data_IF_138703809657
#
_entry.id   IF_138703809657
#
_cell.length_a   1.000
_cell.length_b   1.000
_cell.length_c   1.000
_cell.angle_alpha   90.00
_cell.angle_beta   90.00
_cell.angle_gamma   90.00
#
_symmetry.space_group_name_H-M   'P 1'
#
loop_
_entity.id
_entity.type
_entity.pdbx_description
1 polymer ?
#
# COMPACT_ATOMS: atom_id res chain seq x y z
N UNK A 1 15.43 26.05 -8.41
CA UNK A 1 15.02 26.83 -8.03
C UNK A 1 13.98 25.85 -7.44
N UNK A 2 13.42 25.52 -6.39
CA UNK A 2 11.89 25.13 -6.22
C UNK A 2 10.85 25.82 -6.84
N UNK A 3 9.62 24.68 -7.56
CA UNK A 3 8.86 25.66 -7.78
C UNK A 3 7.94 25.91 -6.83
N UNK A 4 7.35 27.62 -7.12
CA UNK A 4 6.36 28.53 -6.24
C UNK A 4 5.07 27.56 -6.04
N UNK A 5 4.56 26.79 -6.92
CA UNK A 5 3.77 25.54 -6.43
C UNK A 5 3.88 25.20 -5.28
N UNK A 6 5.52 24.77 -4.91
CA UNK A 6 5.45 23.84 -3.88
C UNK A 6 5.75 24.46 -2.43
N UNK A 7 5.92 25.94 -2.12
CA UNK A 7 6.03 26.69 -1.09
C UNK A 7 4.26 27.81 -1.12
N UNK A 8 3.69 28.07 -1.58
CA UNK A 8 2.47 28.34 -1.05
C UNK A 8 1.12 28.06 -2.27
N UNK A 9 0.00 27.92 -1.82
CA UNK A 9 -1.17 28.20 -2.85
C UNK A 9 -1.43 29.14 -3.06
N UNK A 10 -1.54 29.36 -4.44
CA UNK A 10 -2.25 30.54 -5.34
C UNK A 10 -3.85 30.70 -4.79
N UNK A 11 -3.92 32.20 -4.37
CA UNK A 11 -5.17 32.69 -4.24
C UNK A 11 -6.24 32.17 -5.52
N UNK A 12 -6.44 32.28 -6.35
CA UNK A 12 -7.49 31.87 -6.95
C UNK A 12 -7.35 30.61 -7.52
N UNK A 13 -6.65 29.28 -6.75
CA UNK A 13 -6.24 28.35 -7.61
C UNK A 13 -7.72 27.63 -6.40
N UNK A 14 -8.34 26.43 -6.52
CA UNK A 14 -8.82 25.30 -5.49
C UNK A 14 -8.48 25.38 -3.85
N UNK A 15 -9.12 25.57 -2.93
CA UNK A 15 -8.91 25.56 -1.81
C UNK A 15 -7.86 23.72 -1.23
N UNK A 16 -7.25 24.04 -0.78
CA UNK A 16 -6.19 22.95 -0.74
C UNK A 16 -7.21 21.80 0.57
N UNK A 17 -8.43 21.91 1.21
CA UNK A 17 -9.07 21.64 1.87
C UNK A 17 -10.31 20.62 1.27
N UNK A 18 -10.34 21.02 0.16
CA UNK A 18 -11.36 20.09 -0.77
C UNK A 18 -13.03 20.22 -1.25
N UNK A 19 -12.83 21.88 -0.58
CA UNK A 19 -14.31 22.15 -0.70
C UNK A 19 -14.86 22.82 -2.20
N UNK A 20 -14.10 22.69 -2.92
CA UNK A 20 -14.41 23.18 -4.63
C UNK A 20 -14.30 24.72 -4.38
N UNK A 21 -14.32 25.44 -3.47
CA UNK A 21 -14.34 27.01 -3.57
C UNK A 21 -12.36 27.47 -3.90
N UNK A 22 -12.19 28.65 -4.36
CA UNK A 22 -10.92 29.47 -4.51
C UNK A 22 -10.90 29.62 -3.10
N UNK A 23 -9.02 29.17 -2.86
CA UNK A 23 -8.47 29.77 -1.93
C UNK A 23 -8.31 30.47 -1.02
N UNK A 24 -8.70 31.64 -1.70
CA UNK A 24 -8.74 32.96 -0.88
C UNK A 24 -10.34 33.37 -0.52
N UNK A 25 -10.98 32.14 -0.88
CA UNK A 25 -12.42 32.31 -0.11
C UNK A 25 -12.85 31.64 0.53
N UNK A 26 -11.68 30.85 1.10
CA UNK A 26 -11.92 29.35 1.90
C UNK A 26 -11.27 29.51 2.90
N UNK A 27 -10.16 28.64 2.67
CA UNK A 27 -8.99 28.52 4.25
C UNK A 27 -8.31 29.87 4.49
N UNK A 28 -7.63 30.57 3.34
CA UNK A 28 -6.88 31.50 3.37
C UNK A 28 -6.88 32.68 4.24
N UNK A 29 -8.21 32.80 4.73
CA UNK A 29 -8.39 33.99 6.14
C UNK A 29 -9.35 33.12 7.09
N UNK A 30 -9.06 31.95 6.86
CA UNK A 30 -10.02 31.09 8.42
C UNK A 30 -9.41 31.04 9.50
N UNK A 31 -9.70 30.64 10.55
CA UNK A 31 -9.03 30.81 11.59
C UNK A 31 -9.60 28.72 11.63
N UNK A 32 -8.35 28.60 12.36
CA UNK A 32 -8.46 27.13 12.95
C UNK A 32 -9.48 26.52 13.57
N UNK A 33 -10.02 25.47 13.87
CA UNK A 33 -11.06 24.75 14.52
C UNK A 33 -10.44 24.63 16.23
N UNK A 34 -10.83 24.71 17.05
CA UNK A 34 -9.96 24.82 18.53
C UNK A 34 -10.47 23.23 18.52
N UNK A 35 -9.37 22.43 19.39
CA UNK A 35 -9.05 20.71 19.14
C UNK A 35 -8.66 20.53 20.62
N UNK A 36 -8.77 19.57 20.78
CA UNK A 36 -8.88 19.16 22.12
C UNK A 36 -6.92 18.81 22.41
N UNK A 37 -6.41 18.59 21.51
CA UNK A 37 -4.64 18.36 21.99
C UNK A 37 -4.19 19.72 21.87
N UNK A 38 -4.46 20.85 21.38
CA UNK A 38 -4.53 22.02 22.37
C UNK A 38 -4.11 22.77 23.35
N UNK A 39 -5.40 21.80 24.43
CA UNK A 39 -5.22 22.08 26.46
C UNK A 39 -4.44 21.05 27.01
N UNK A 40 -3.27 20.28 25.70
CA UNK A 40 -2.11 19.00 26.55
C UNK A 40 -1.15 20.14 26.59
N UNK A 41 -0.07 19.68 27.73
CA UNK A 41 0.89 20.51 28.22
C UNK A 41 1.93 20.64 26.96
N UNK A 42 2.43 21.66 26.62
CA UNK A 42 3.28 22.17 25.49
C UNK A 42 4.10 21.18 25.16
N UNK A 43 4.75 20.39 25.72
CA UNK A 43 5.69 19.13 25.36
C UNK A 43 5.37 17.97 24.61
N UNK A 44 4.10 18.14 25.39
CA UNK A 44 2.85 16.77 24.37
C UNK A 44 2.21 17.21 23.26
N UNK A 45 1.90 18.74 22.96
CA UNK A 45 1.26 19.03 21.91
C UNK A 45 1.97 18.52 20.68
N UNK A 46 3.07 18.16 20.16
CA UNK A 46 3.52 17.59 18.98
C UNK A 46 2.60 16.24 18.94
N UNK A 47 2.99 14.94 19.76
CA UNK A 47 2.57 13.89 20.16
C UNK A 47 1.09 14.22 19.53
N UNK A 48 0.37 14.71 20.34
CA UNK A 48 -1.17 14.63 20.24
C UNK A 48 -1.40 15.53 19.35
N UNK A 49 -0.86 15.95 18.18
CA UNK A 49 -1.44 16.33 17.04
C UNK A 49 -0.75 15.52 16.30
N UNK A 50 0.40 14.61 15.80
CA UNK A 50 0.45 13.26 15.16
C UNK A 50 -0.64 12.27 15.58
N UNK A 51 -1.00 12.12 16.74
CA UNK A 51 -2.05 11.06 17.20
C UNK A 51 -3.67 11.98 16.56
N UNK A 52 -3.86 13.18 16.47
CA UNK A 52 -5.24 12.93 15.69
C UNK A 52 -4.93 13.28 14.10
N UNK A 53 -3.62 13.77 13.62
CA UNK A 53 -3.83 13.69 12.12
C UNK A 53 -4.07 11.84 11.70
N UNK A 54 -3.43 10.92 12.57
CA UNK A 54 -3.38 9.25 12.29
C UNK A 54 -5.32 9.55 12.62
N UNK A 55 -5.72 9.76 13.69
CA UNK A 55 -7.01 9.61 14.01
C UNK A 55 -7.96 10.17 12.89
N UNK A 56 -8.03 11.57 12.51
CA UNK A 56 -8.65 11.91 11.26
C UNK A 56 -7.95 11.08 9.97
N UNK A 57 -7.01 10.52 9.55
CA UNK A 57 -6.67 9.57 8.41
C UNK A 57 -7.67 8.37 9.08
N UNK A 58 -7.83 7.62 10.16
CA UNK A 58 -8.46 6.47 9.86
C UNK A 58 -10.29 6.88 9.69
N UNK A 59 -10.86 8.03 9.80
CA UNK A 59 -12.08 8.68 9.68
C UNK A 59 -12.27 8.61 7.99
N UNK A 60 -10.69 9.14 7.38
CA UNK A 60 -10.83 9.97 6.26
C UNK A 60 -11.22 8.27 4.98
N UNK A 61 -12.26 7.41 5.13
CA UNK A 61 -12.45 6.39 4.58
C UNK A 61 -13.20 6.96 2.80
N UNK A 62 -12.77 6.40 2.03
CA UNK A 62 -13.66 6.96 0.99
C UNK A 62 -14.66 5.12 0.18
N UNK A 63 -15.87 5.85 0.00
CA UNK A 63 -16.49 4.61 -0.69
C UNK A 63 -16.57 4.67 -2.39
N UNK A 64 -16.33 4.04 -3.08
CA UNK A 64 -16.88 4.01 -4.69
C UNK A 64 -16.12 2.29 -4.62
N UNK A 65 -17.13 2.76 -6.44
CA UNK A 65 -16.79 1.67 -7.16
C UNK A 65 -15.56 1.97 -8.51
N UNK A 66 -14.51 1.69 -8.16
CA UNK A 66 -13.07 1.94 -8.94
C UNK A 66 -13.20 1.02 -10.35
N UNK A 67 -14.46 0.09 -10.50
CA UNK A 67 -15.17 -0.37 -11.91
C UNK A 67 -14.98 0.71 -13.58
N UNK A 68 -14.99 0.40 -14.20
CA UNK A 68 -14.84 1.39 -15.35
C UNK A 68 -15.90 2.09 -15.84
N UNK A 69 -17.04 1.41 -15.70
CA UNK A 69 -18.77 1.47 -15.66
C UNK A 69 -19.38 2.06 -14.88
N UNK A 70 -19.49 2.95 -14.19
CA UNK A 70 -20.14 3.31 -13.11
C UNK A 70 -21.73 3.37 -12.78
N UNK A 71 -22.20 2.99 -14.63
CA UNK A 71 -23.83 3.02 -14.76
C UNK A 71 -24.41 1.60 -14.39
N UNK A 72 -23.53 0.74 -14.71
CA UNK A 72 -23.50 -0.85 -14.22
C UNK A 72 -23.28 -0.94 -12.64
N UNK A 73 -23.18 -0.68 -11.99
CA UNK A 73 -22.65 -0.77 -10.36
C UNK A 73 -24.00 -1.22 -9.97
N UNK A 74 -24.35 -1.77 -9.43
CA UNK A 74 -24.99 -2.93 -8.38
C UNK A 74 -24.92 -3.19 -7.41
N UNK A 75 -25.92 -2.72 -6.41
CA UNK A 75 -26.12 -3.23 -5.35
C UNK A 75 -24.99 -2.07 -4.05
N UNK A 76 -24.95 -2.33 -3.11
CA UNK A 76 -23.91 -1.50 -1.82
C UNK A 76 -22.40 -1.61 -2.43
N UNK A 77 -21.39 -0.29 -1.95
CA UNK A 77 -20.29 -0.56 -2.03
C UNK A 77 -20.21 -1.38 -0.54
N UNK A 78 -19.20 -2.69 -0.43
CA UNK A 78 -18.64 -3.13 -0.02
C UNK A 78 -17.18 -3.48 0.48
N UNK A 79 -17.07 -4.11 1.80
CA UNK A 79 -15.89 -4.84 1.77
C UNK A 79 -15.22 -5.53 0.95
N UNK A 80 -14.49 -5.24 -0.10
CA UNK A 80 -13.98 -6.04 -1.23
C UNK A 80 -11.98 -6.31 -0.19
N UNK A 81 -12.01 -7.77 -0.06
CA UNK A 81 -10.73 -8.06 0.09
C UNK A 81 -9.51 -8.06 -1.30
N UNK A 82 -8.52 -7.64 -0.58
CA UNK A 82 -7.38 -7.39 -1.31
C UNK A 82 -6.63 -8.85 -2.18
N UNK A 83 -6.75 -9.61 -0.60
CA UNK A 83 -6.08 -10.64 -0.67
C UNK A 83 -7.60 -11.99 -0.30
N UNK A 84 -7.59 -13.01 -1.45
CA UNK A 84 -8.50 -13.51 -0.98
C UNK A 84 -9.32 -14.47 0.40
N UNK A 85 -10.37 -13.99 1.11
CA UNK A 85 -10.84 -14.98 1.89
C UNK A 85 -10.95 -15.88 2.29
N UNK A 86 -11.68 -16.70 1.38
CA UNK A 86 -11.88 -18.41 1.21
C UNK A 86 -10.60 -18.67 0.37
N UNK A 87 -9.47 -18.44 0.62
CA UNK A 87 -7.93 -19.26 0.22
C UNK A 87 -7.25 -18.44 0.41
N UNK A 88 -6.36 -17.45 0.60
CA UNK A 88 -5.50 -17.21 0.68
C UNK A 88 -5.21 -16.91 2.30
N UNK A 89 -6.43 -16.03 2.86
CA UNK A 89 -6.85 -15.65 4.23
C UNK A 89 -6.68 -16.98 5.42
N UNK A 90 -8.03 -17.84 4.40
CA UNK A 90 -8.05 -18.98 5.20
C UNK A 90 -6.93 -19.75 5.55
N UNK A 91 -6.08 -20.05 4.55
CA UNK A 91 -4.39 -20.68 4.79
C UNK A 91 -3.49 -19.78 5.94
N UNK A 92 -3.61 -18.97 5.85
CA UNK A 92 -2.92 -18.17 7.47
C UNK A 92 -3.73 -17.99 8.51
N UNK A 93 -4.88 -17.92 8.48
CA UNK A 93 -5.73 -17.85 9.51
C UNK A 93 -5.43 -18.50 10.99
N UNK A 94 -5.55 -17.85 11.65
CA UNK A 94 -5.49 -18.94 12.83
C UNK A 94 -6.49 -18.79 13.78
N UNK A 95 -8.07 -19.77 14.06
CA UNK A 95 -8.66 -19.37 14.66
C UNK A 95 -9.58 -18.34 14.22
N UNK A 96 -9.71 -18.41 12.98
CA UNK A 96 -10.33 -17.22 12.33
C UNK A 96 -9.48 -15.78 11.89
N UNK A 97 -8.63 -15.97 12.76
CA UNK A 97 -7.82 -14.88 12.61
C UNK A 97 -6.34 -14.78 11.78
N UNK A 98 -6.20 -13.36 11.75
CA UNK A 98 -4.25 -12.64 11.10
C UNK A 98 -4.38 -11.78 11.64
N UNK A 99 -2.95 -11.94 11.72
CA UNK A 99 -2.28 -10.53 12.02
C UNK A 99 -1.83 -9.68 11.11
N UNK A 100 -2.31 -8.53 11.03
CA UNK A 100 -1.69 -7.34 10.13
C UNK A 100 -1.03 -6.47 10.64
N UNK A 101 -0.03 -6.45 9.91
CA UNK A 101 1.30 -5.43 10.25
C UNK A 101 1.02 -4.50 9.59
N UNK A 102 0.89 -3.27 10.78
CA UNK A 102 0.21 -1.81 10.51
C UNK A 102 1.20 -1.04 12.04
N UNK A 103 1.11 0.47 11.31
CA UNK A 103 1.28 1.13 12.22
C UNK A 103 0.20 1.40 13.89
N UNK A 104 0.46 2.05 14.66
CA UNK A 104 -1.09 2.76 15.15
C UNK A 104 -0.01 3.71 16.25
N UNK A 105 -0.63 4.76 16.74
CA UNK A 105 0.04 5.79 17.38
C UNK A 105 -0.23 5.53 18.92
N UNK A 106 0.55 5.40 19.75
CA UNK A 106 0.14 4.96 21.12
C UNK A 106 0.23 6.78 22.05
N UNK A 107 0.27 7.11 23.33
CA UNK A 107 -0.19 8.12 24.40
C UNK A 107 1.05 9.15 23.42
N UNK A 108 2.31 9.04 23.20
CA UNK A 108 3.28 9.92 22.90
C UNK A 108 4.28 9.47 21.58
N UNK A 109 4.08 8.18 21.27
CA UNK A 109 5.35 7.49 19.71
C UNK A 109 4.39 6.44 19.27
N UNK A 110 4.80 6.97 18.05
CA UNK A 110 4.30 5.09 17.25
C UNK A 110 4.79 4.02 17.72
N UNK A 111 3.67 3.06 18.06
CA UNK A 111 3.63 1.86 18.34
C UNK A 111 3.20 1.09 17.07
N UNK A 112 4.15 -0.16 17.21
CA UNK A 112 3.86 -1.40 16.52
C UNK A 112 2.61 -1.95 17.22
N UNK A 113 1.22 -2.08 17.01
CA UNK A 113 0.25 -2.68 17.92
C UNK A 113 -0.40 -3.74 16.69
N UNK A 114 0.06 -4.99 16.63
CA UNK A 114 0.03 -6.78 16.68
C UNK A 114 -1.49 -6.49 16.74
N UNK A 115 -2.41 -6.19 15.69
CA UNK A 115 -3.59 -6.18 15.28
C UNK A 115 -3.96 -7.73 14.65
N UNK A 116 -4.31 -8.61 15.67
CA UNK A 116 -5.39 -9.60 15.77
C UNK A 116 -6.61 -9.06 14.99
N UNK A 117 -6.68 -9.30 14.14
CA UNK A 117 -7.84 -9.26 13.39
C UNK A 117 -8.49 -10.27 12.44
N UNK A 118 -9.68 -10.30 12.40
CA UNK A 118 -10.74 -11.29 11.90
C UNK A 118 -10.19 -11.16 10.27
N UNK A 119 -10.05 -12.65 9.85
CA UNK A 119 -9.68 -12.98 8.35
C UNK A 119 -10.93 -11.99 7.42
N UNK A 120 -12.49 -12.03 8.09
CA UNK A 120 -13.13 -11.78 7.09
C UNK A 120 -12.83 -9.66 7.56
N UNK A 121 -11.95 -9.53 7.95
CA UNK A 121 -11.64 -7.18 8.04
C UNK A 121 -10.74 -7.10 7.66
N UNK A 122 -10.08 -8.51 7.70
CA UNK A 122 -8.20 -8.16 7.01
C UNK A 122 -8.38 -7.66 6.02
N UNK A 123 -7.37 -6.96 5.19
CA UNK A 123 -7.25 -6.36 3.92
C UNK A 123 -8.20 -5.82 2.88
N UNK A 124 -9.38 -5.55 4.09
CA UNK A 124 -10.72 -4.75 3.16
C UNK A 124 -10.38 -3.65 2.76
N UNK A 125 -11.13 -3.22 1.88
CA UNK A 125 -11.52 -1.72 0.87
C UNK A 125 -12.93 -1.55 0.41
N UNK A 126 -13.12 0.01 0.27
CA UNK A 126 -14.58 -0.11 -0.12
C UNK A 126 -14.48 0.60 -1.65
N UNK A 127 -13.67 0.29 -2.32
CA UNK A 127 -13.55 -0.01 -3.42
C UNK A 127 -14.25 -0.41 -5.06
N UNK A 128 -15.22 -1.63 -4.53
CA UNK A 128 -16.13 -2.01 -5.34
C UNK A 128 -17.52 -2.15 -4.88
N UNK A 129 -18.54 -2.03 -5.64
CA UNK A 129 -19.53 -2.74 -5.54
C UNK A 129 -19.20 -4.49 -5.12
N UNK A 130 -20.71 -4.92 -4.82
CA UNK A 130 -21.11 -6.31 -4.78
C UNK A 130 -20.88 -6.97 -6.27
N UNK A 131 -21.14 -6.59 -7.07
CA UNK A 131 -21.71 -7.10 -8.31
C UNK A 131 -20.05 -6.94 -8.47
N UNK A 132 -19.88 -5.75 -9.26
CA UNK A 132 -18.17 -5.53 -9.79
C UNK A 132 -16.91 -6.52 -9.05
N UNK A 133 -16.92 -6.48 -7.75
CA UNK A 133 -16.02 -7.25 -6.41
C UNK A 133 -16.27 -8.77 -7.33
N UNK A 134 -17.24 -9.61 -7.58
CA UNK A 134 -17.44 -10.50 -8.14
C UNK A 134 -17.39 -11.22 -9.02
N UNK A 135 -17.66 -9.65 -9.91
CA UNK A 135 -17.60 -10.05 -11.68
C UNK A 135 -16.04 -10.04 -11.79
N UNK A 136 -15.36 -9.33 -11.38
CA UNK A 136 -13.85 -8.75 -12.03
C UNK A 136 -13.04 -9.69 -11.53
N UNK A 137 -13.10 -10.51 -10.57
CA UNK A 137 -12.28 -11.16 -9.83
C UNK A 137 -12.60 -12.38 -9.60
N UNK A 138 -13.22 -13.53 -9.92
CA UNK A 138 -13.95 -14.61 -10.63
C UNK A 138 -13.01 -15.06 -10.75
N UNK A 139 -12.31 -15.17 -11.94
CA UNK A 139 -11.34 -15.74 -12.18
C UNK A 139 -10.07 -16.07 -10.73
N UNK A 140 -9.97 -15.53 -10.30
CA UNK A 140 -8.58 -15.52 -9.47
C UNK A 140 -9.17 -15.87 -7.90
N UNK A 141 -10.48 -16.07 -7.72
CA UNK A 141 -11.57 -16.24 -6.58
C UNK A 141 -11.82 -17.77 -6.77
N UNK A 142 -11.83 -18.48 -7.63
CA UNK A 142 -12.78 -19.28 -8.05
C UNK A 142 -11.92 -20.65 -8.98
N UNK A 143 -11.29 -20.11 -9.44
CA UNK A 143 -9.77 -21.40 -9.88
C UNK A 143 -8.79 -21.59 -9.30
N UNK A 144 -8.14 -22.65 -9.41
CA UNK A 144 -6.82 -22.62 -9.10
C UNK A 144 -5.60 -21.63 -10.13
N UNK A 145 -4.61 -21.14 -9.39
CA UNK A 145 -3.88 -20.29 -9.76
C UNK A 145 -3.05 -20.87 -11.05
N UNK A 146 -2.95 -19.78 -11.68
CA UNK A 146 -2.35 -20.42 -12.75
C UNK A 146 -1.21 -18.77 -13.62
N UNK A 147 -0.17 -18.91 -13.00
CA UNK A 147 0.89 -17.99 -13.36
C UNK A 147 0.87 -17.48 -14.71
N UNK A 148 0.63 -18.45 -16.01
CA UNK A 148 1.19 -18.27 -16.87
C UNK A 148 -0.31 -17.69 -17.59
N UNK A 149 -1.58 -17.85 -17.58
CA UNK A 149 -2.18 -17.00 -17.35
C UNK A 149 -2.40 -15.26 -17.51
N UNK A 150 -2.57 -14.66 -18.85
CA UNK A 150 -2.37 -13.10 -18.64
C UNK A 150 -3.60 -12.67 -17.95
N UNK A 151 -4.61 -13.24 -17.60
CA UNK A 151 -6.05 -13.06 -17.30
C UNK A 151 -5.94 -13.18 -15.81
N UNK A 152 -4.81 -14.17 -15.49
CA UNK A 152 -5.36 -14.45 -13.76
C UNK A 152 -4.04 -13.51 -13.64
N UNK A 153 -2.77 -13.01 -13.84
CA UNK A 153 -2.19 -12.27 -13.59
C UNK A 153 -2.11 -10.58 -13.92
N UNK A 154 -2.75 -10.33 -14.98
CA UNK A 154 -3.48 -9.56 -14.83
C UNK A 154 -4.53 -8.80 -13.95
N UNK A 155 -5.23 -9.82 -13.62
CA UNK A 155 -6.23 -9.26 -12.57
C UNK A 155 -5.69 -9.54 -11.00
N UNK A 156 -4.50 -9.82 -10.82
CA UNK A 156 -3.82 -10.12 -9.24
C UNK A 156 -3.23 -8.29 -9.20
N UNK A 157 -3.01 -7.77 -10.80
CA UNK A 157 -1.99 -6.44 -10.64
C UNK A 157 -3.37 -5.27 -10.66
N UNK A 158 -4.26 -5.83 -11.01
CA UNK A 158 -5.54 -4.97 -10.91
C UNK A 158 -5.92 -4.51 -9.78
N UNK A 159 -6.12 -5.60 -9.03
CA UNK A 159 -6.36 -5.82 -7.44
C UNK A 159 -5.52 -5.23 -6.49
N UNK A 160 -4.09 -4.76 -6.79
CA UNK A 160 -3.04 -4.35 -6.07
C UNK A 160 -2.95 -3.00 -6.49
N UNK A 161 -3.86 -2.43 -7.41
CA UNK A 161 -3.57 -1.23 -8.53
C UNK A 161 -4.61 -0.53 -7.64
N UNK A 162 -5.73 -1.13 -7.96
CA UNK A 162 -7.48 -0.50 -7.06
C UNK A 162 -7.13 -0.40 -5.58
N UNK A 163 -6.48 -1.61 -5.00
CA UNK A 163 -5.76 -1.02 -3.38
C UNK A 163 -5.06 0.36 -3.19
N UNK A 164 -4.20 0.28 -4.13
CA UNK A 164 -3.29 1.67 -4.07
C UNK A 164 -3.78 3.16 -4.50
N UNK A 165 -4.92 3.35 -5.03
CA UNK A 165 -5.57 3.96 -6.09
C UNK A 165 -6.69 4.32 -5.11
N UNK A 166 -7.24 3.32 -4.20
CA UNK A 166 -7.86 3.58 -2.93
C UNK A 166 -7.57 4.71 -1.94
N UNK A 167 -6.10 3.99 -1.46
CA UNK A 167 -5.29 4.67 -0.45
C UNK A 167 -4.83 5.50 -0.63
N UNK A 168 -4.18 5.71 -1.94
CA UNK A 168 -3.88 7.53 -2.29
C UNK A 168 -5.03 8.54 -1.82
N UNK A 169 -6.43 7.98 -3.26
CA UNK A 169 -7.36 9.19 -2.78
C UNK A 169 -7.48 9.08 -0.80
N UNK A 170 -7.84 8.30 -0.46
CA UNK A 170 -8.19 8.51 1.65
C UNK A 170 -7.06 9.24 2.24
N UNK A 171 -5.76 8.70 1.12
CA UNK A 171 -4.46 9.93 2.24
C UNK A 171 -4.74 11.34 1.23
N UNK A 172 -4.80 11.61 0.46
CA UNK A 172 -5.39 13.28 -0.04
C UNK A 172 -6.64 13.54 0.80
N UNK A 173 -7.89 13.10 0.64
CA UNK A 173 -8.91 13.19 1.73
C UNK A 173 -8.79 13.38 3.37
N UNK A 174 -7.72 12.68 3.82
CA UNK A 174 -7.26 12.82 5.29
C UNK A 174 -6.19 14.52 5.47
N UNK A 175 -5.47 14.81 4.27
CA UNK A 175 -4.52 16.00 4.54
C UNK A 175 -5.73 17.20 3.42
N UNK A 176 -6.75 16.73 3.34
CA UNK A 176 -7.84 17.99 2.87
C UNK A 176 -8.69 18.12 4.29
N UNK A 177 -9.00 17.06 5.07
CA UNK A 177 -9.79 17.41 6.00
C UNK A 177 -8.72 18.11 7.51
N UNK A 178 -7.58 18.02 7.03
CA UNK A 178 -6.34 18.66 8.12
C UNK A 178 -6.39 20.08 7.80
N UNK A 179 -6.50 20.60 6.37
CA UNK A 179 -6.67 21.65 6.27
C UNK A 179 -7.93 22.45 6.83
N UNK A 180 -9.30 21.44 6.21
CA UNK A 180 -10.15 22.19 6.85
C UNK A 180 -10.63 22.10 8.33
N UNK A 181 -9.90 21.31 8.91
CA UNK A 181 -9.80 21.92 10.57
C UNK A 181 -8.45 22.53 11.14
N UNK A 182 -7.81 22.45 9.96
CA UNK A 182 -6.76 23.86 10.25
C UNK A 182 -6.49 24.30 9.18
N UNK A 183 -7.15 25.48 8.60
CA UNK A 183 -6.53 26.25 7.52
C UNK A 183 -5.26 26.90 7.92
N UNK A 184 -4.62 27.23 8.75
CA UNK A 184 -3.36 27.82 8.98
C UNK A 184 -2.19 27.18 8.71
N UNK A 185 -2.12 25.90 7.98
CA UNK A 185 -1.55 24.65 8.14
C UNK A 185 -1.62 24.99 6.26
N UNK A 186 -2.53 25.64 5.70
CA UNK A 186 -1.80 25.84 4.33
C UNK A 186 -0.90 26.82 4.13
N UNK A 187 -0.59 27.39 5.50
CA UNK A 187 0.46 27.97 4.91
C UNK A 187 1.70 27.79 5.92
N UNK A 188 2.19 26.53 6.29
CA UNK A 188 2.95 25.92 6.21
C UNK A 188 3.68 24.77 5.19
N UNK A 189 5.01 25.55 4.95
CA UNK A 189 5.61 25.01 3.76
C UNK A 189 5.79 23.12 3.70
N UNK A 190 5.59 22.42 4.52
CA UNK A 190 6.08 20.89 5.06
C UNK A 190 4.59 20.37 4.01
N UNK A 191 3.34 21.17 4.71
CA UNK A 191 1.98 20.51 4.55
C UNK A 191 1.36 20.75 3.10
N UNK A 192 2.32 22.25 2.44
CA UNK A 192 1.74 22.87 1.39
C UNK A 192 2.59 21.46 0.26
N UNK A 193 3.78 21.13 0.03
CA UNK A 193 4.73 19.78 0.01
C UNK A 193 3.99 18.94 -0.19
N UNK A 194 3.81 18.02 1.07
CA UNK A 194 3.13 16.94 1.55
C UNK A 194 1.58 16.88 0.36
N UNK A 195 1.25 17.94 0.31
CA UNK A 195 -0.46 17.32 -0.73
C UNK A 195 0.15 17.70 -1.84
N UNK A 196 1.23 18.52 -2.59
CA UNK A 196 1.33 18.45 -3.86
C UNK A 196 2.01 17.51 -4.40
N UNK A 197 2.81 16.70 -3.28
CA UNK A 197 3.18 15.01 -3.76
C UNK A 197 2.20 14.32 -3.88
N UNK A 198 1.07 14.41 -2.75
CA UNK A 198 0.10 13.27 -2.91
C UNK A 198 -0.64 13.81 -4.27
N UNK A 199 -1.20 14.66 -4.85
CA UNK A 199 -1.59 15.30 -6.11
C UNK A 199 -1.20 14.69 -7.23
N UNK A 200 0.45 14.81 -7.07
CA UNK A 200 1.24 13.92 -8.28
C UNK A 200 1.17 12.52 -8.06
N UNK A 201 1.19 12.01 -6.90
CA UNK A 201 0.82 10.62 -6.64
C UNK A 201 -0.09 10.14 -7.01
N UNK A 202 -1.34 10.56 -6.62
CA UNK A 202 -2.30 10.46 -7.57
C UNK A 202 -2.72 10.74 -8.98
N UNK A 203 -1.73 11.91 -9.22
CA UNK A 203 -1.89 11.56 -11.11
C UNK A 203 -1.43 10.60 -11.86
N UNK A 204 -0.10 9.82 -11.28
CA UNK A 204 0.35 8.90 -11.49
C UNK A 204 -0.04 7.55 -11.30
N UNK A 205 -1.02 7.43 -10.62
CA UNK A 205 -2.11 6.17 -10.68
C UNK A 205 -3.18 6.33 -11.11
N UNK A 206 -3.74 7.76 -11.46
CA UNK A 206 -4.78 7.98 -12.63
C UNK A 206 -4.46 7.45 -14.03
N UNK A 207 -2.84 7.18 -14.24
CA UNK A 207 -2.65 7.25 -15.73
C UNK A 207 -2.74 5.67 -16.00
N UNK A 208 -2.50 4.96 -14.53
CA UNK A 208 -2.50 3.44 -14.92
C UNK A 208 -4.39 3.81 -14.91
N UNK A 209 -5.13 3.56 -14.35
CA UNK A 209 -6.44 3.72 -14.22
C UNK A 209 -6.89 3.53 -15.37
N UNK A 210 -6.72 4.75 -16.17
CA UNK A 210 -7.06 4.65 -17.49
C UNK A 210 -6.53 3.39 -18.74
N UNK A 211 -5.01 2.79 -18.58
CA UNK A 211 -4.88 1.89 -18.93
C UNK A 211 -5.46 0.25 -18.45
N UNK A 212 -5.53 0.37 -17.11
CA UNK A 212 -5.98 -0.85 -16.60
C UNK A 212 -7.73 -0.75 -17.12
N UNK A 213 -8.41 0.22 -17.44
CA UNK A 213 -9.89 0.63 -17.34
C UNK A 213 -9.87 -0.02 -18.73
N UNK A 214 -9.06 0.40 -19.79
CA UNK A 214 -9.35 0.00 -21.28
C UNK A 214 -8.84 -1.39 -21.57
N UNK A 215 -7.97 -2.14 -20.47
CA UNK A 215 -7.52 -3.46 -20.47
C UNK A 215 -9.16 -4.34 -20.22
N UNK A 216 -9.38 -3.96 -19.20
CA UNK A 216 -11.23 -4.51 -18.57
C UNK A 216 -12.00 -5.13 -18.90
N UNK A 217 -12.41 -3.12 -20.03
CA UNK A 217 -13.44 -3.23 -20.97
C UNK A 217 -13.15 -4.07 -22.26
N UNK A 218 -12.08 -4.37 -22.50
CA UNK A 218 -11.73 -4.94 -23.71
C UNK A 218 -11.33 -6.31 -23.94
N UNK A 219 -11.02 -7.04 -21.98
CA UNK A 219 -10.68 -7.95 -22.32
C UNK A 219 -9.30 -8.32 -22.41
N UNK A 220 -8.57 -7.10 -22.78
CA UNK A 220 -6.85 -7.50 -23.72
C UNK A 220 -5.78 -7.56 -21.94
N UNK A 221 -5.73 -8.49 -21.46
CA UNK A 221 -5.24 -8.93 -20.35
C UNK A 221 -3.34 -9.25 -20.80
N UNK A 222 -3.23 -9.48 -21.84
CA UNK A 222 -2.12 -8.64 -22.61
C UNK A 222 -1.28 -7.51 -22.71
N UNK A 223 -2.39 -6.66 -22.12
CA UNK A 223 -1.15 -5.69 -21.88
C UNK A 223 0.26 -5.56 -20.61
N UNK A 224 -0.63 -6.36 -19.42
CA UNK A 224 0.34 -6.78 -18.63
C UNK A 224 1.76 -7.28 -18.89
N UNK A 225 2.37 -7.47 -18.24
CA UNK A 225 3.75 -8.68 -18.23
C UNK A 225 3.70 -8.87 -16.86
N UNK A 226 4.44 -10.23 -16.36
CA UNK A 226 4.36 -10.36 -15.03
C UNK A 226 6.21 -11.50 -14.95
N UNK A 227 6.92 -11.75 -14.28
CA UNK A 227 7.48 -12.66 -13.74
C UNK A 227 7.12 -13.14 -12.22
N UNK A 228 7.47 -14.56 -12.14
CA UNK A 228 6.86 -15.13 -10.94
C UNK A 228 8.09 -16.46 -10.50
N UNK A 229 8.38 -16.14 -8.96
CA UNK A 229 9.11 -16.94 -8.07
C UNK A 229 7.94 -18.17 -8.13
N UNK A 230 8.47 -18.94 -7.59
CA UNK A 230 8.17 -19.87 -6.57
C UNK A 230 8.48 -20.99 -5.45
N UNK A 231 8.05 -20.93 -4.44
CA UNK A 231 8.57 -21.80 -3.45
C UNK A 231 7.54 -23.28 -3.62
N UNK A 232 8.48 -24.29 -3.39
CA UNK A 232 7.79 -25.68 -3.51
C UNK A 232 7.06 -26.38 -1.87
N UNK A 233 6.84 -24.75 -1.30
CA UNK A 233 6.15 -24.77 -0.17
C UNK A 233 5.31 -23.85 0.39
N UNK A 234 4.32 -23.49 1.61
CA UNK A 234 3.49 -22.37 1.62
C UNK A 234 4.13 -22.04 2.65
N UNK A 235 4.31 -20.46 2.73
CA UNK A 235 4.79 -19.93 3.47
C UNK A 235 3.54 -19.18 4.43
N UNK A 236 3.62 -18.70 5.67
CA UNK A 236 2.74 -18.22 6.85
C UNK A 236 2.15 -16.62 6.51
N UNK A 237 2.40 -16.13 5.34
CA UNK A 237 2.21 -14.74 4.80
C UNK A 237 1.45 -14.65 4.08
N UNK A 238 0.39 -13.51 3.56
CA UNK A 238 0.34 -13.08 1.88
C UNK A 238 0.04 -11.30 2.30
N UNK A 239 0.33 -11.05 0.58
CA UNK A 239 0.80 -9.52 0.75
C UNK A 239 0.45 -8.97 -0.66
N UNK A 240 -0.28 -7.91 -1.30
CA UNK A 240 -0.65 -7.00 -2.45
C UNK A 240 -0.35 -6.31 -2.45
N UNK A 241 0.29 -5.38 -3.33
CA UNK A 241 0.57 -3.84 -3.32
C UNK A 241 0.94 -3.44 -4.61
N UNK A 242 0.69 -2.12 -5.19
CA UNK A 242 1.39 -1.13 -6.00
C UNK A 242 2.39 -0.02 -5.52
N UNK A 243 3.74 -0.37 -5.95
CA UNK A 243 4.66 0.25 -5.20
C UNK A 243 5.53 1.10 -6.20
N UNK A 244 5.84 2.18 -5.76
CA UNK A 244 7.01 2.79 -6.83
C UNK A 244 8.43 2.25 -6.48
N UNK A 245 9.25 1.77 -6.97
CA UNK A 245 10.95 1.43 -6.35
C UNK A 245 11.17 2.50 -6.41
N UNK A 246 12.18 2.62 -5.67
CA UNK A 246 13.22 4.18 -5.58
C UNK A 246 14.46 4.01 -6.04
N UNK A 247 14.83 2.49 -6.01
CA UNK A 247 15.97 1.73 -6.52
C UNK A 247 15.94 0.41 -6.80
N UNK A 248 17.15 0.04 -7.71
CA UNK A 248 17.07 -1.15 -7.91
C UNK A 248 17.47 -2.04 -7.25
N UNK A 249 17.80 -3.22 -7.39
CA UNK A 249 18.65 -4.36 -6.36
C UNK A 249 19.66 -3.85 -6.42
N UNK A 250 20.51 -3.07 -7.32
CA UNK A 250 22.34 -2.93 -7.18
C UNK A 250 22.20 -1.73 -6.45
N UNK A 251 21.15 -1.32 -5.81
CA UNK A 251 20.86 0.67 -5.36
C UNK A 251 20.92 1.83 -6.34
N UNK A 252 21.05 1.16 -7.70
CA UNK A 252 20.79 2.67 -8.69
C UNK A 252 19.18 3.23 -8.58
N UNK A 253 19.47 4.48 -8.59
CA UNK A 253 17.91 5.06 -8.80
C UNK A 253 17.22 4.48 -9.58
N UNK A 254 16.24 4.11 -9.43
CA UNK A 254 15.01 4.16 -10.36
C UNK A 254 13.61 5.62 -10.48
N UNK A 255 13.13 5.50 -9.62
CA UNK A 255 12.44 6.16 -9.48
C UNK A 255 12.94 7.49 -8.61
N UNK A 256 12.47 8.55 -8.99
CA UNK A 256 12.61 10.37 -8.05
C UNK A 256 11.22 10.29 -7.53
N UNK A 257 11.34 9.67 -5.92
CA UNK A 257 9.64 10.25 -5.25
C UNK A 257 9.58 11.24 -4.90
N UNK A 258 10.38 12.26 -5.21
CA UNK A 258 10.64 13.85 -4.98
C UNK A 258 10.65 14.60 -6.29
N UNK A 259 10.71 14.18 -7.03
CA UNK A 259 10.46 14.32 -8.71
C UNK A 259 9.60 15.76 -8.45
N UNK A 260 9.46 16.71 -9.23
CA UNK A 260 8.71 17.70 -9.93
C UNK A 260 7.98 18.01 -11.16
N UNK A 261 8.86 16.66 -11.65
CA UNK A 261 8.30 16.78 -13.60
C UNK A 261 6.99 16.27 -13.71
N UNK A 262 6.82 16.23 -15.24
CA UNK A 262 5.45 15.60 -15.06
C UNK A 262 5.18 14.30 -16.07
N UNK A 263 6.59 13.91 -16.16
CA UNK A 263 6.66 12.58 -15.55
C UNK A 263 6.33 11.97 -15.19
N UNK A 264 5.30 10.90 -15.34
CA UNK A 264 4.49 9.62 -14.48
C UNK A 264 5.83 8.98 -13.61
N UNK A 265 5.53 8.15 -12.09
CA UNK A 265 6.29 7.32 -11.29
C UNK A 265 5.98 6.21 -12.16
N UNK A 266 7.13 4.91 -11.93
CA UNK A 266 6.74 3.71 -12.51
C UNK A 266 6.55 2.76 -11.55
N UNK A 267 4.93 2.39 -11.38
CA UNK A 267 4.65 1.16 -10.21
C UNK A 267 4.64 0.43 -11.19
N UNK A 268 5.26 -1.07 -10.17
CA UNK A 268 5.34 -2.43 -10.13
C UNK A 268 4.49 -2.95 -9.35
N UNK A 269 3.39 -3.28 -9.63
CA UNK A 269 2.34 -4.32 -8.84
C UNK A 269 2.67 -5.88 -8.37
N UNK A 270 2.63 -5.91 -7.13
CA UNK A 270 3.28 -7.51 -6.86
C UNK A 270 1.51 -7.91 -6.22
N UNK A 271 1.70 -9.76 -5.81
CA UNK A 271 1.32 -10.65 -5.31
C UNK A 271 2.12 -11.80 -4.42
N UNK A 272 1.80 -11.88 -3.21
CA UNK A 272 2.67 -12.84 -2.53
C UNK A 272 1.33 -13.29 -1.78
N UNK A 273 1.72 -15.47 -2.28
CA UNK A 273 0.62 -15.78 -1.85
C UNK A 273 0.93 -16.86 -1.46
N UNK A 274 0.05 -17.98 -0.71
CA UNK A 274 0.56 -19.21 -0.40
C UNK A 274 -0.76 -20.09 -0.87
N UNK A 275 -0.61 -20.83 -2.00
CA UNK A 275 -1.63 -21.87 -2.98
C UNK A 275 -1.33 -23.26 -2.85
N UNK A 276 -1.86 -24.34 -2.68
CA UNK A 276 -2.02 -25.99 -2.95
C UNK A 276 -0.29 -26.41 -2.92
N UNK A 277 0.08 -26.19 -1.91
CA UNK A 277 1.66 -26.29 -1.01
C UNK A 277 2.59 -26.00 -1.65
N UNK A 278 2.43 -24.67 -2.62
CA UNK A 278 3.01 -23.88 -3.05
C UNK A 278 3.41 -22.42 -2.95
N UNK A 279 4.19 -21.36 -2.92
CA UNK A 279 4.08 -20.02 -2.78
C UNK A 279 4.37 -19.40 -4.01
N UNK A 280 3.75 -18.23 -4.01
CA UNK A 280 3.72 -17.55 -5.43
C UNK A 280 3.68 -16.35 -5.18
N UNK A 281 5.10 -15.46 -5.83
CA UNK A 281 5.49 -14.04 -5.50
C UNK A 281 5.34 -13.53 -7.25
N UNK A 282 4.42 -13.26 -7.69
CA UNK A 282 4.08 -12.47 -9.20
C UNK A 282 4.66 -10.98 -8.92
N UNK A 283 5.27 -10.43 -9.32
CA UNK A 283 5.46 -9.12 -10.10
C UNK A 283 5.24 -8.64 -11.68
N UNK A 284 4.30 -7.76 -11.53
CA UNK A 284 3.45 -7.34 -12.31
C UNK A 284 3.59 -5.53 -13.11
N UNK A 285 3.55 -5.39 -14.06
CA UNK A 285 4.26 -4.17 -14.64
C UNK A 285 2.90 -3.89 -15.97
N UNK A 286 2.94 -2.65 -16.35
CA UNK A 286 2.64 -2.77 -17.76
C UNK A 286 3.66 -2.58 -18.74
N UNK A 287 2.91 -3.85 -19.93
CA UNK A 287 4.02 -3.73 -21.15
C UNK A 287 4.65 -2.16 -21.81
N UNK A 288 4.11 -1.23 -21.63
CA UNK A 288 4.33 0.12 -21.87
C UNK A 288 6.05 0.62 -20.91
N UNK A 289 5.85 -0.04 -19.70
CA UNK A 289 6.72 0.24 -18.80
C UNK A 289 8.24 -1.04 -18.81
N UNK A 290 7.82 -1.60 -19.97
CA UNK A 290 8.67 -2.77 -20.11
C UNK A 290 10.54 -2.48 -20.31
N UNK A 291 10.91 -1.58 -20.95
CA UNK A 291 11.85 -1.15 -21.50
C UNK A 291 12.52 -0.76 -19.71
N UNK A 292 11.87 0.17 -19.01
CA UNK A 292 12.46 0.15 -17.34
C UNK A 292 12.17 -0.54 -16.73
N UNK A 293 11.71 -1.35 -16.71
CA UNK A 293 11.67 -2.72 -15.50
C UNK A 293 13.08 -3.57 -16.51
N UNK A 294 13.25 -3.80 -17.43
CA UNK A 294 13.67 -5.08 -17.54
C UNK A 294 15.51 -5.16 -17.43
N UNK A 295 16.10 -4.28 -17.05
CA UNK A 295 17.35 -4.07 -16.01
C UNK A 295 16.95 -4.80 -14.60
N UNK A 296 16.23 -4.35 -13.54
CA UNK A 296 15.46 -4.46 -12.61
C UNK A 296 14.60 -6.23 -12.41
N UNK A 297 14.38 -6.61 -13.62
CA UNK A 297 13.46 -7.65 -13.47
C UNK A 297 15.23 -8.90 -13.82
N UNK A 298 15.54 -8.56 -14.71
CA UNK A 298 17.16 -9.30 -15.08
C UNK A 298 17.55 -9.31 -13.43
N UNK A 299 18.20 -8.29 -12.70
CA UNK A 299 18.53 -8.88 -11.51
C UNK A 299 17.66 -9.20 -10.42
N UNK A 300 16.22 -9.48 -10.59
CA UNK A 300 15.49 -10.47 -9.83
C UNK A 300 15.79 -11.96 -9.87
N UNK A 301 15.77 -12.26 -11.29
CA UNK A 301 15.92 -13.60 -11.99
C UNK A 301 17.31 -13.49 -11.98
N UNK A 302 18.02 -13.35 -11.64
CA UNK A 302 19.30 -13.70 -11.44
C UNK A 302 19.52 -13.81 -9.81
N UNK A 303 18.67 -13.56 -8.76
CA UNK A 303 18.73 -14.22 -7.45
C UNK A 303 19.21 -15.46 -7.22
N UNK A 304 19.75 -15.89 -6.11
CA UNK A 304 19.66 -17.36 -5.78
C UNK A 304 18.58 -17.08 -4.94
N UNK A 305 18.10 -18.22 -4.37
CA UNK A 305 17.20 -18.59 -3.64
C UNK A 305 16.91 -17.66 -1.87
N UNK A 306 17.98 -17.83 -1.30
CA UNK A 306 18.51 -17.22 -0.23
C UNK A 306 18.07 -15.16 -0.26
N UNK A 307 19.27 -15.29 -1.76
CA UNK A 307 19.43 -13.82 -1.95
C UNK A 307 17.81 -13.18 -1.97
N UNK A 308 16.73 -14.12 -2.85
CA UNK A 308 15.75 -13.61 -2.90
C UNK A 308 14.97 -13.63 -1.41
N UNK A 309 14.93 -14.75 -0.73
CA UNK A 309 14.36 -14.51 0.92
C UNK A 309 14.78 -12.80 1.47
N UNK A 310 15.91 -12.83 1.12
CA UNK A 310 16.49 -11.58 1.80
C UNK A 310 15.96 -10.21 1.32
N UNK A 311 16.18 -10.66 -0.36
CA UNK A 311 15.22 -9.29 -0.93
C UNK A 311 14.21 -9.10 -0.27
N UNK A 312 13.04 -9.87 -0.41
CA UNK A 312 11.66 -10.05 -0.15
C UNK A 312 11.41 -9.77 1.41
N UNK A 313 12.33 -10.05 2.15
CA UNK A 313 11.79 -10.06 3.47
C UNK A 313 12.23 -8.21 3.77
N UNK A 314 12.86 -7.32 3.20
CA UNK A 314 13.12 -5.96 2.53
C UNK A 314 12.48 -5.31 2.15
N UNK A 315 11.89 -6.41 1.47
CA UNK A 315 11.11 -5.20 -0.07
C UNK A 315 9.83 -4.99 1.15
N UNK A 316 9.23 -6.02 1.67
CA UNK A 316 7.84 -5.87 2.17
C UNK A 316 7.82 -4.59 3.15
N UNK A 317 8.15 -4.83 4.81
CA UNK A 317 8.20 -3.68 5.16
C UNK A 317 8.90 -2.47 4.64
N UNK A 318 9.44 -2.25 3.57
CA UNK A 318 10.03 -1.00 3.26
C UNK A 318 9.25 -0.14 1.62
N UNK A 319 8.20 -1.05 1.63
CA UNK A 319 7.54 -0.89 0.29
C UNK A 319 6.00 -0.83 0.69
N UNK A 320 5.03 -1.87 1.41
CA UNK A 320 3.81 -2.19 1.46
C UNK A 320 3.31 -2.11 3.41
N UNK A 321 2.24 -1.24 3.54
CA UNK A 321 1.75 -1.74 4.91
C UNK A 321 0.69 -3.21 4.49
N UNK A 322 0.43 -3.22 3.34
CA UNK A 322 -0.44 -4.41 3.19
C UNK A 322 -0.04 -5.97 3.73
N UNK A 323 0.40 -6.17 4.41
CA UNK A 323 1.13 -7.55 4.61
C UNK A 323 0.18 -8.30 5.82
N UNK A 324 0.04 -9.26 5.65
CA UNK A 324 -0.60 -10.52 6.54
C UNK A 324 0.27 -11.24 6.96
N UNK A 325 0.40 -11.75 8.08
CA UNK A 325 1.43 -12.74 8.66
C UNK A 325 0.53 -13.58 9.59
N UNK A 326 0.01 -14.98 9.54
CA UNK A 326 -0.05 -16.12 10.36
C UNK A 326 0.16 -15.62 11.81
N UNK A 327 -0.76 -15.73 13.14
CA UNK A 327 -0.44 -15.23 14.54
C UNK A 327 0.85 -15.90 15.27
N UNK A 328 0.63 -17.54 14.55
CA UNK A 328 1.88 -18.08 15.45
C UNK A 328 3.28 -17.62 15.00
N UNK A 329 3.43 -17.53 13.33
CA UNK A 329 4.62 -17.10 12.72
C UNK A 329 5.12 -15.82 13.91
N UNK A 330 3.81 -14.81 13.50
CA UNK A 330 4.62 -13.23 13.89
C UNK A 330 4.63 -13.53 15.71
N UNK A 331 4.11 -14.50 16.44
CA UNK A 331 4.34 -14.55 17.51
C UNK A 331 6.00 -15.60 17.85
N UNK A 332 6.56 -15.99 17.23
CA UNK A 332 7.71 -17.02 17.44
C UNK A 332 8.82 -15.68 17.14
N UNK A 333 8.75 -14.58 16.45
CA UNK A 333 9.58 -13.57 16.81
C UNK A 333 10.01 -13.17 17.60
N UNK A 334 11.11 -12.94 18.25
CA UNK A 334 11.98 -12.35 19.32
C UNK A 334 11.12 -10.63 18.80
N UNK A 335 11.76 -9.76 19.86
CA UNK A 335 11.49 -8.66 19.98
C UNK A 335 12.68 -7.71 19.44
N UNK A 336 13.94 -8.31 19.18
CA UNK A 336 14.48 -7.63 18.93
C UNK A 336 13.97 -8.18 16.65
N UNK A 337 13.61 -9.21 16.27
CA UNK A 337 13.36 -9.59 15.21
C UNK A 337 12.26 -8.45 15.18
N UNK A 338 10.89 -8.31 15.58
CA UNK A 338 9.60 -7.29 15.70
C UNK A 338 10.50 -5.78 15.71
N UNK A 339 11.68 -5.34 16.06
CA UNK A 339 12.37 -4.13 16.00
C UNK A 339 12.66 -3.96 14.96
N UNK A 340 13.50 -4.67 14.79
CA UNK A 340 13.87 -4.94 13.19
C UNK A 340 13.31 -4.57 11.59
N UNK A 341 11.93 -5.38 12.13
CA UNK A 341 11.47 -5.23 11.02
C UNK A 341 10.52 -4.15 10.94
N UNK A 342 10.13 -3.04 12.18
CA UNK A 342 9.46 -1.63 12.23
C UNK A 342 10.19 -0.68 11.90
N UNK A 343 11.48 -0.87 12.00
CA UNK A 343 12.84 0.32 11.79
C UNK A 343 12.48 0.19 10.40
N UNK A 344 12.15 -0.73 9.40
CA UNK A 344 12.06 -0.58 8.22
C UNK A 344 10.68 -0.03 7.25
N UNK A 345 9.87 -0.81 8.61
CA UNK A 345 8.24 -0.43 8.16
C UNK A 345 8.32 1.05 8.36
N UNK A 346 8.92 1.94 9.01
CA UNK A 346 8.51 3.07 9.82
C UNK A 346 9.43 4.17 9.03
N UNK A 347 10.64 3.66 8.06
CA UNK A 347 11.43 4.53 7.74
C UNK A 347 11.18 5.66 7.19
N UNK A 348 9.85 5.37 6.38
CA UNK A 348 9.78 6.55 5.33
C UNK A 348 9.25 7.91 6.35
N UNK A 349 8.49 7.32 7.37
CA UNK A 349 7.94 8.53 8.15
C UNK A 349 8.98 8.97 9.50
N UNK A 350 10.31 8.41 10.21
CA UNK A 350 10.81 9.04 10.89
C UNK A 350 12.11 9.34 10.40
N UNK A 351 12.86 9.11 9.03
CA UNK A 351 14.42 9.29 9.21
C UNK A 351 14.21 10.04 7.59
N UNK A 352 13.47 10.41 6.74
CA UNK A 352 13.78 10.63 5.13
C UNK A 352 15.14 10.02 4.44
N UNK A 353 15.31 9.00 5.06
CA UNK A 353 16.63 8.35 4.62
C UNK A 353 16.45 7.32 4.09
N UNK A 354 16.08 7.77 2.45
CA UNK A 354 16.16 6.96 1.63
C UNK A 354 17.66 5.71 1.13
N UNK A 355 18.34 5.67 1.64
CA UNK A 355 19.26 5.08 1.64
C UNK A 355 19.08 3.86 2.37
N UNK A 356 18.34 3.67 3.30
CA UNK A 356 17.15 1.89 3.40
C UNK A 356 16.90 1.45 2.15
N UNK A 357 16.15 2.00 1.28
CA UNK A 357 15.59 1.52 -0.28
C UNK A 357 16.69 1.35 -1.05
N UNK A 358 18.02 1.73 -0.87
CA UNK A 358 19.07 1.05 -1.97
C UNK A 358 19.88 0.04 -1.83
N UNK A 359 19.40 -0.55 -0.52
CA UNK A 359 20.18 -2.04 -0.01
C UNK A 359 19.17 -2.79 0.33
N UNK A 360 18.35 -3.51 -0.68
CA UNK A 360 17.69 -4.33 0.13
C UNK A 360 18.37 -5.89 0.17
N UNK A 361 19.28 -6.33 -0.22
CA UNK A 361 19.45 -7.56 0.24
C UNK A 361 20.81 -7.67 1.50
N UNK A 362 20.55 -6.30 2.25
CA UNK A 362 20.82 -6.44 3.27
C UNK A 362 20.51 -7.63 4.78
N UNK A 363 21.31 -8.23 5.20
CA UNK A 363 20.97 -9.27 6.25
C UNK A 363 19.79 -8.91 7.20
N UNK A 364 18.61 -9.75 7.56
CA UNK A 364 17.87 -9.61 8.45
C UNK A 364 17.68 -10.27 9.01
N UNK A 365 17.31 -9.89 10.87
CA UNK A 365 17.60 -11.10 11.50
C UNK A 365 16.26 -12.00 11.99
N UNK A 366 15.10 -11.82 11.06
CA UNK A 366 13.69 -12.27 10.64
C UNK A 366 13.70 -13.12 9.56
N UNK A 367 12.71 -14.11 9.40
CA UNK A 367 11.57 -14.61 8.09
C UNK A 367 10.78 -14.11 8.00
N UNK A 368 10.21 -13.31 7.07
CA UNK A 368 8.55 -14.16 6.65
C UNK A 368 8.50 -15.37 6.19
N UNK A 369 9.42 -15.45 5.24
CA UNK A 369 8.95 -16.64 4.40
C UNK A 369 9.13 -18.11 4.69
N UNK A 370 9.22 -18.31 6.16
CA UNK A 370 8.91 -19.52 6.69
C UNK A 370 7.41 -20.26 6.83
N UNK A 371 7.36 -21.05 6.41
CA UNK A 371 6.27 -22.02 7.28
C UNK A 371 5.77 -22.35 8.76
N UNK A 372 5.14 -21.92 9.40
CA UNK A 372 4.97 -22.24 11.03
C UNK A 372 3.61 -23.17 10.99
N UNK A 373 2.58 -22.64 10.00
CA UNK A 373 1.55 -23.20 10.48
C UNK A 373 1.05 -24.61 10.78
N UNK A 374 2.44 -25.08 10.05
CA UNK A 374 2.27 -26.66 10.14
C UNK A 374 2.70 -27.86 10.56
N UNK A 375 4.09 -28.16 11.04
CA UNK A 375 4.94 -28.31 11.51
C UNK A 375 4.36 -29.22 13.30
N UNK A 376 3.62 -28.29 13.92
CA UNK A 376 3.10 -28.31 14.98
C UNK A 376 1.63 -29.11 15.04
N UNK A 377 1.04 -30.08 14.26
CA UNK A 377 -0.41 -30.44 14.07
C UNK A 377 0.11 -32.30 14.19
N UNK A 378 1.14 -32.70 13.42
CA UNK A 378 1.14 -33.64 13.37
C UNK A 378 1.91 -34.91 14.39
N UNK A 379 1.71 -34.32 15.69
CA UNK A 379 1.92 -34.87 16.91
C UNK A 379 1.11 -34.92 18.11
N UNK A 380 0.30 -35.06 17.70
CA UNK A 380 -1.02 -35.77 18.92
C UNK A 380 -1.90 -36.59 18.64
N UNK A 381 -1.81 -37.93 18.05
CA UNK A 381 -3.00 -39.10 17.77
C UNK A 381 -2.56 -40.21 18.58
#
# INVERSE_FOLDING_TARGET
MEPIKFRQFAKTEPCPCGSGKKYRACCFNRKDQELPFEKVPHKKREGAFKNYAYRLDKESKIKECLYPDSEQCEGKIKNAHSLQNNGVLSKISENGHVVILNTDYGKDDLIYDVKDESKNKATTFTGFCDKHDTLVFKDIETKEIDVTSSKQCFLFAYRAFALELHKKKESLKSIQQLFKARPTLSKEIEFIAQYRYTELAINDVFVYKKFFDKALINEDYDMIQSTTFTFDYEISMAACGGVTLTYDIKGNKMNDIHSREEERLKALFFTIIPNNGKSYFIFSWIKNDNDYFKDYIQQLEGLTEEQFKTYVNNFLPSYTENVVVAPSLWSSFTKRQKDAFFKLFTADFETHDNRLKANLLRSTPYDLLINHVREEKVAES
#
